data_IF_680062969176
#
_entry.id   IF_680062969176
#
_cell.length_a   1.000
_cell.length_b   1.000
_cell.length_c   1.000
_cell.angle_alpha   90.00
_cell.angle_beta   90.00
_cell.angle_gamma   90.00
#
_symmetry.space_group_name_H-M   'P 1'
#
loop_
_entity.id
_entity.type
_entity.pdbx_description
1 polymer ?
#
# COMPACT_ATOMS: atom_id res chain seq x y z
N UNK A 1 6.61 -74.66 2.05
CA UNK A 1 7.36 -73.27 1.81
C UNK A 1 6.39 -72.16 0.89
N UNK A 2 5.67 -71.48 1.76
CA UNK A 2 4.41 -70.88 0.73
C UNK A 2 5.47 -69.35 -0.04
N UNK A 3 5.47 -69.24 -1.19
CA UNK A 3 5.89 -68.27 -2.03
C UNK A 3 5.21 -67.00 -1.33
N UNK A 4 5.77 -65.54 -0.71
CA UNK A 4 4.33 -64.33 -1.15
C UNK A 4 4.71 -63.48 -1.94
N UNK A 5 3.47 -63.58 -2.24
CA UNK A 5 2.79 -62.41 -3.83
C UNK A 5 3.96 -61.23 -3.63
N UNK A 6 4.36 -60.53 -4.65
CA UNK A 6 4.07 -59.07 -4.74
C UNK A 6 3.51 -58.18 -4.79
N UNK A 7 3.31 -57.55 -3.50
CA UNK A 7 2.15 -56.58 -3.45
C UNK A 7 2.27 -55.24 -4.66
N UNK A 8 1.13 -54.42 -5.26
CA UNK A 8 1.31 -54.25 -6.18
C UNK A 8 1.58 -52.60 -5.65
N UNK A 9 2.82 -52.35 -6.07
CA UNK A 9 3.53 -51.27 -6.02
C UNK A 9 3.17 -49.73 -6.55
N UNK A 10 2.73 -50.28 -7.86
CA UNK A 10 2.25 -49.53 -8.70
C UNK A 10 1.27 -47.76 -8.77
N UNK A 11 0.28 -48.28 -7.94
CA UNK A 11 -0.70 -47.05 -7.44
C UNK A 11 -0.06 -46.04 -6.04
N UNK A 12 0.49 -46.21 -5.57
CA UNK A 12 1.21 -45.92 -4.82
C UNK A 12 2.20 -44.40 -5.05
N UNK A 13 3.14 -45.12 -6.20
CA UNK A 13 3.61 -44.00 -6.87
C UNK A 13 2.66 -43.26 -7.71
N UNK A 14 1.70 -43.34 -8.18
CA UNK A 14 1.06 -42.07 -8.96
C UNK A 14 -0.02 -41.36 -8.28
N UNK A 15 -0.35 -42.02 -7.20
CA UNK A 15 -0.44 -41.20 -5.46
C UNK A 15 0.53 -39.88 -5.04
N UNK A 16 1.82 -40.63 -4.66
CA UNK A 16 3.02 -39.39 -4.47
C UNK A 16 2.70 -38.75 -5.32
N UNK A 17 3.02 -39.30 -7.02
CA UNK A 17 3.08 -37.86 -7.84
C UNK A 17 2.13 -36.78 -8.14
N UNK A 18 0.83 -37.29 -7.98
CA UNK A 18 -0.66 -36.30 -7.84
C UNK A 18 -0.44 -35.33 -6.63
N UNK A 19 0.42 -35.83 -5.53
CA UNK A 19 0.26 -35.11 -4.26
C UNK A 19 1.35 -34.07 -4.60
N UNK A 20 2.30 -34.38 -4.89
CA UNK A 20 3.73 -33.71 -5.00
C UNK A 20 2.88 -31.90 -5.97
N UNK A 21 2.47 -33.06 -7.08
CA UNK A 21 2.16 -31.82 -8.09
C UNK A 21 1.13 -31.12 -7.22
N UNK A 22 -0.18 -31.50 -6.68
CA UNK A 22 -0.74 -30.37 -5.69
C UNK A 22 -0.11 -29.66 -4.83
N UNK A 23 1.19 -29.83 -4.23
CA UNK A 23 1.81 -29.04 -3.56
C UNK A 23 2.67 -27.94 -3.91
N UNK A 24 2.79 -28.63 -5.59
CA UNK A 24 3.56 -27.28 -5.87
C UNK A 24 2.39 -26.28 -6.80
N UNK A 25 1.50 -26.84 -7.41
CA UNK A 25 0.11 -25.96 -7.51
C UNK A 25 -0.06 -24.70 -6.45
N UNK A 26 -0.21 -25.58 -5.08
CA UNK A 26 -0.74 -24.80 -4.26
C UNK A 26 0.65 -23.90 -3.70
N UNK A 27 1.86 -23.98 -3.83
CA UNK A 27 3.01 -22.93 -3.64
C UNK A 27 2.71 -21.90 -4.08
N UNK A 28 2.85 -22.09 -5.37
CA UNK A 28 2.22 -21.30 -6.62
C UNK A 28 1.27 -20.32 -6.84
N UNK A 29 0.11 -20.76 -5.95
CA UNK A 29 -1.03 -19.92 -6.24
C UNK A 29 -0.82 -19.07 -4.56
N UNK A 30 -0.26 -19.79 -3.74
CA UNK A 30 0.23 -18.68 -2.62
C UNK A 30 1.08 -17.30 -2.81
N UNK A 31 1.92 -17.74 -3.78
CA UNK A 31 3.26 -16.84 -4.25
C UNK A 31 2.43 -15.39 -5.05
N UNK A 32 1.02 -16.03 -5.88
CA UNK A 32 0.55 -15.05 -6.79
C UNK A 32 -0.12 -13.72 -6.05
N UNK A 33 -1.14 -14.46 -4.89
CA UNK A 33 -1.62 -13.90 -3.91
C UNK A 33 -0.78 -12.73 -3.07
N UNK A 34 0.91 -13.14 -3.16
CA UNK A 34 0.94 -12.33 -1.96
C UNK A 34 1.61 -11.21 -3.07
N UNK A 35 1.94 -11.60 -4.08
CA UNK A 35 2.34 -10.11 -5.22
C UNK A 35 1.29 -9.09 -6.00
N UNK A 36 -0.02 -9.55 -5.80
CA UNK A 36 -0.82 -8.80 -6.37
C UNK A 36 -1.14 -7.77 -4.98
N UNK A 37 -1.49 -8.24 -3.80
CA UNK A 37 -1.50 -7.66 -2.04
C UNK A 37 -0.43 -6.33 -2.59
N UNK A 38 0.85 -6.97 -2.60
CA UNK A 38 2.32 -6.39 -2.70
C UNK A 38 2.47 -4.89 -3.89
N UNK A 39 1.55 -5.08 -4.77
CA UNK A 39 1.92 -4.14 -5.89
C UNK A 39 0.69 -3.44 -5.45
N UNK A 40 -0.52 -3.58 -5.41
CA UNK A 40 -1.30 -2.21 -5.08
C UNK A 40 -1.64 -1.63 -3.69
N UNK A 41 -0.76 -2.52 -2.73
CA UNK A 41 -0.25 -1.47 -1.84
C UNK A 41 0.97 -0.14 -2.05
N UNK A 42 1.80 -0.68 -3.16
CA UNK A 42 3.17 0.22 -3.53
C UNK A 42 2.43 1.21 -4.70
N UNK A 43 1.39 1.22 -5.40
CA UNK A 43 0.87 1.88 -6.18
C UNK A 43 0.04 2.82 -5.43
N UNK A 44 -0.71 2.52 -4.26
CA UNK A 44 -1.59 3.58 -3.69
C UNK A 44 -0.66 4.54 -2.98
N UNK A 45 0.48 4.08 -2.07
CA UNK A 45 1.54 4.51 -1.52
C UNK A 45 2.18 5.86 -2.03
N UNK A 46 2.75 5.37 -3.45
CA UNK A 46 3.13 5.87 -4.22
C UNK A 46 2.29 7.16 -5.46
N UNK A 47 1.45 7.14 -5.02
CA UNK A 47 0.29 7.78 -5.51
C UNK A 47 -0.02 9.02 -4.32
N UNK A 48 -0.28 8.46 -3.28
CA UNK A 48 -0.27 9.27 -2.13
C UNK A 48 0.78 10.25 -1.85
N UNK A 49 2.19 9.74 -1.45
CA UNK A 49 2.97 10.37 -1.31
C UNK A 49 3.03 12.03 -2.64
N UNK A 50 2.86 11.13 -4.18
CA UNK A 50 2.81 12.63 -4.87
C UNK A 50 1.95 13.42 -4.34
N UNK A 51 0.91 13.59 -4.11
CA UNK A 51 -0.26 14.05 -3.63
C UNK A 51 0.06 15.05 -2.67
N UNK A 52 0.94 14.65 -1.70
CA UNK A 52 1.56 15.07 -0.54
C UNK A 52 2.60 15.91 -0.90
N UNK A 53 3.30 15.26 -2.20
CA UNK A 53 4.37 16.39 -2.33
C UNK A 53 3.91 17.66 -3.24
N UNK A 54 3.05 17.20 -4.24
CA UNK A 54 2.48 18.03 -4.49
C UNK A 54 1.70 19.38 -3.83
N UNK A 55 0.98 18.99 -2.74
CA UNK A 55 0.35 19.93 -1.95
C UNK A 55 2.04 20.87 -1.15
N UNK A 56 2.54 20.63 -1.11
CA UNK A 56 3.84 21.33 -0.19
C UNK A 56 4.55 22.49 -1.41
N UNK A 57 4.07 21.71 -2.79
CA UNK A 57 4.96 22.35 -3.71
C UNK A 57 3.56 24.02 -3.84
N UNK A 58 2.79 23.52 -3.81
CA UNK A 58 1.56 24.39 -3.84
C UNK A 58 2.14 25.71 -2.74
N UNK A 59 2.14 25.14 -1.14
CA UNK A 59 2.25 25.83 0.10
C UNK A 59 3.58 26.58 -0.31
N UNK A 60 4.76 26.13 -0.90
CA UNK A 60 5.74 27.15 -1.52
C UNK A 60 5.02 27.90 -2.22
N UNK A 61 4.58 27.60 -3.11
CA UNK A 61 4.31 28.74 -3.78
C UNK A 61 3.20 29.58 -3.27
N UNK A 62 2.25 29.28 -2.62
CA UNK A 62 1.51 30.40 -1.53
C UNK A 62 2.28 31.14 -0.49
N UNK A 63 3.36 31.21 -0.23
CA UNK A 63 4.19 31.80 0.95
C UNK A 63 3.31 31.54 2.19
N UNK A 64 3.22 30.45 2.36
CA UNK A 64 2.55 30.21 3.68
C UNK A 64 2.96 31.41 4.69
N UNK A 65 2.03 32.01 6.00
CA UNK A 65 2.78 32.14 6.92
C UNK A 65 2.51 31.38 8.40
N UNK A 66 3.57 30.89 9.09
CA UNK A 66 3.50 30.29 10.04
C UNK A 66 2.24 30.75 10.78
N UNK A 67 1.54 29.62 10.91
CA UNK A 67 0.24 29.50 11.89
C UNK A 67 -1.18 29.26 10.64
N UNK A 68 -0.90 29.13 10.00
CA UNK A 68 -1.66 29.78 8.29
C UNK A 68 -1.54 27.87 8.01
N UNK A 69 -2.78 27.07 8.00
CA UNK A 69 -2.99 26.08 7.31
C UNK A 69 -4.07 26.42 6.43
N UNK A 70 -3.61 25.59 5.07
CA UNK A 70 -4.23 25.31 3.93
C UNK A 70 -4.89 23.70 3.48
N UNK A 71 -6.54 23.90 3.99
CA UNK A 71 -7.12 22.56 3.12
C UNK A 71 -7.23 22.52 2.15
N UNK A 72 -6.50 21.50 1.23
CA UNK A 72 -7.26 21.44 0.14
C UNK A 72 -8.06 19.82 0.01
N UNK A 73 -8.87 20.18 -0.22
CA UNK A 73 -9.56 18.46 -0.68
C UNK A 73 -9.11 17.69 -1.88
N UNK A 74 -9.49 16.84 -1.62
CA UNK A 74 -8.94 15.33 -2.62
C UNK A 74 -10.32 15.01 -3.50
N UNK A 75 -10.71 15.52 -4.45
CA UNK A 75 -11.84 15.12 -4.88
C UNK A 75 -11.10 13.58 -5.90
N UNK A 76 -11.17 12.25 -4.94
CA UNK A 76 -11.03 10.94 -5.87
C UNK A 76 -12.50 10.59 -6.23
N UNK A 77 -12.64 11.35 -7.90
CA UNK A 77 -13.69 11.22 -8.66
C UNK A 77 -14.65 9.51 -8.48
N UNK A 78 -13.21 8.41 -8.06
CA UNK A 78 -13.57 7.44 -7.73
C UNK A 78 -14.38 6.34 -6.94
N UNK A 79 -14.76 7.44 -5.80
CA UNK A 79 -15.45 6.82 -4.94
C UNK A 79 -16.66 8.16 -4.12
N UNK A 80 -17.50 8.27 -4.81
CA UNK A 80 -18.29 9.16 -4.58
C UNK A 80 -19.34 9.12 -3.32
N UNK A 81 -19.18 7.85 -2.42
CA UNK A 81 -19.48 7.37 -1.67
C UNK A 81 -18.60 7.17 -0.16
N UNK A 82 -17.69 7.66 -0.44
CA UNK A 82 -16.22 7.58 0.69
C UNK A 82 -15.35 8.48 1.47
N UNK A 83 -16.48 9.02 2.02
CA UNK A 83 -15.52 10.00 3.38
C UNK A 83 -14.73 11.28 2.21
N UNK A 84 -14.74 12.05 3.57
CA UNK A 84 -13.97 13.84 3.06
C UNK A 84 -12.55 13.40 3.62
N UNK A 85 -11.72 13.04 1.81
CA UNK A 85 -10.36 13.27 2.49
C UNK A 85 -9.92 14.57 1.73
N UNK A 86 -9.53 14.98 2.69
CA UNK A 86 -8.69 16.56 3.03
C UNK A 86 -7.31 16.11 3.09
N UNK A 87 -5.93 17.08 1.92
CA UNK A 87 -4.86 17.65 2.99
C UNK A 87 -4.71 18.61 3.38
N UNK A 88 -4.38 18.70 4.51
CA UNK A 88 -3.92 19.68 5.95
C UNK A 88 -2.26 20.18 5.61
N UNK A 89 -2.11 21.40 4.79
CA UNK A 89 -0.56 21.63 4.75
C UNK A 89 -0.46 22.99 5.79
N UNK A 90 0.73 22.98 6.88
CA UNK A 90 0.91 23.88 7.35
C UNK A 90 2.64 24.36 7.54
N UNK A 91 2.93 25.15 7.49
CA UNK A 91 4.54 25.79 7.60
C UNK A 91 4.84 25.87 9.24
N UNK A 92 5.37 25.27 9.22
CA UNK A 92 6.49 25.16 10.65
C UNK A 92 7.62 25.88 10.76
N UNK A 93 8.08 27.28 11.13
CA UNK A 93 8.92 28.26 10.90
C UNK A 93 9.92 28.04 12.37
N UNK A 94 9.41 27.69 13.55
CA UNK A 94 10.31 27.17 14.59
C UNK A 94 11.37 26.13 14.11
N UNK A 95 10.64 25.05 12.87
CA UNK A 95 11.39 24.01 12.67
C UNK A 95 11.91 23.69 11.29
N UNK A 96 11.27 25.32 10.30
CA UNK A 96 11.84 25.00 9.10
C UNK A 96 11.07 24.29 8.01
N UNK A 97 10.37 23.55 8.86
CA UNK A 97 9.62 22.50 7.86
C UNK A 97 8.17 22.49 7.60
N UNK A 98 7.82 22.71 6.40
CA UNK A 98 6.47 22.13 5.37
C UNK A 98 5.93 20.99 6.15
N UNK A 99 4.82 21.01 6.75
CA UNK A 99 4.09 19.73 7.10
C UNK A 99 2.38 19.08 6.53
N UNK A 100 3.04 18.40 5.65
CA UNK A 100 1.34 18.51 4.67
C UNK A 100 0.75 16.59 5.61
N UNK A 101 -0.21 16.70 5.79
CA UNK A 101 -1.10 16.03 6.19
C UNK A 101 -2.65 15.32 5.81
N UNK A 102 -2.11 14.14 5.77
CA UNK A 102 -4.08 13.70 4.93
C UNK A 102 -4.71 13.08 6.30
N UNK A 103 -5.73 13.99 5.74
CA UNK A 103 -6.94 13.73 6.40
C UNK A 103 -8.10 12.70 5.75
N UNK A 104 -9.01 11.82 6.72
CA UNK A 104 -10.06 11.24 6.20
C UNK A 104 -10.75 11.95 7.22
N UNK A 105 -12.14 11.84 7.32
CA UNK A 105 -13.29 12.19 8.48
C UNK A 105 -12.75 12.84 9.50
N UNK A 106 -11.91 14.26 9.39
CA UNK A 106 -10.77 14.98 10.62
C UNK A 106 -10.05 13.64 11.23
N UNK A 107 -9.88 12.47 10.63
CA UNK A 107 -8.86 11.38 11.49
C UNK A 107 -7.49 11.63 10.44
N UNK A 108 -6.07 12.25 10.96
CA UNK A 108 -4.82 11.52 10.48
C UNK A 108 -4.47 10.73 10.15
N UNK A 109 -4.54 9.90 8.54
CA UNK A 109 -4.15 8.78 8.29
C UNK A 109 -2.37 8.79 7.82
N UNK A 110 -1.94 9.88 7.41
CA UNK A 110 -0.67 10.08 7.04
C UNK A 110 0.14 11.23 7.20
N UNK A 111 1.17 11.52 7.47
CA UNK A 111 1.85 13.08 7.36
C UNK A 111 3.33 13.07 6.64
N UNK A 112 4.02 13.64 5.58
CA UNK A 112 4.73 14.00 5.33
C UNK A 112 5.32 15.40 5.82
N UNK A 113 6.78 15.22 6.61
CA UNK A 113 7.35 16.23 7.00
C UNK A 113 8.76 16.86 6.11
N UNK A 114 8.40 17.67 4.96
CA UNK A 114 9.43 18.29 4.77
C UNK A 114 10.38 19.42 5.00
N UNK A 115 11.79 19.57 5.41
CA UNK A 115 12.39 20.57 5.90
C UNK A 115 13.16 21.01 4.38
N UNK A 116 12.44 22.80 4.59
CA UNK A 116 12.77 23.39 3.68
C UNK A 116 14.19 23.80 3.57
N UNK A 117 15.11 23.13 2.25
CA UNK A 117 16.05 23.46 1.83
C UNK A 117 16.25 24.90 1.73
N UNK A 118 17.32 25.24 2.14
CA UNK A 118 17.35 26.78 2.62
C UNK A 118 17.79 27.37 1.18
#
# INVERSE_FOLDING_TARGET
>A
MNPRKPFKRQGFAFLILVFMLLVIVMGCVQMMIRQEVSQQTSSRQKQRTQILKSAIEIGVQLDLKTGESVTLPISNDADANDSEQKVSLSFDESAGNWVATWLKDDREIDSLIQKKMK
#
